data_IF_479089963997
#
_entry.id   IF_479089963997
#
_cell.length_a   1.000
_cell.length_b   1.000
_cell.length_c   1.000
_cell.angle_alpha   90.00
_cell.angle_beta   90.00
_cell.angle_gamma   90.00
#
_symmetry.space_group_name_H-M   'P 1'
#
loop_
_entity.id
_entity.type
_entity.pdbx_description
1 polymer ?
#
# COMPACT_ATOMS: atom_id res chain seq x y z
N UNK A 1 7.68 -8.50 31.09
CA UNK A 1 6.99 -7.10 31.89
C UNK A 1 7.54 -6.33 33.00
N UNK A 2 8.71 -7.25 34.16
CA UNK A 2 8.91 -5.99 34.91
C UNK A 2 10.03 -5.40 34.07
N UNK A 3 10.63 -5.79 33.22
CA UNK A 3 11.56 -5.14 32.37
C UNK A 3 11.44 -4.09 31.85
N UNK A 4 10.58 -4.33 31.32
CA UNK A 4 9.16 -3.31 30.52
C UNK A 4 9.25 -2.09 31.67
N UNK A 5 8.02 -2.24 32.23
CA UNK A 5 8.05 -1.01 33.92
C UNK A 5 9.46 -0.92 34.52
N UNK A 6 10.08 -1.30 33.98
CA UNK A 6 12.00 -0.66 34.45
C UNK A 6 12.11 0.32 33.40
N UNK A 7 12.31 0.26 32.54
CA UNK A 7 12.51 1.10 31.23
C UNK A 7 11.87 1.69 30.76
N UNK A 8 10.43 1.78 30.90
CA UNK A 8 9.10 2.98 30.97
C UNK A 8 9.50 3.95 32.70
N UNK A 9 9.96 3.28 33.21
CA UNK A 9 10.15 4.38 34.68
C UNK A 9 11.82 5.48 34.04
N UNK A 10 12.36 4.76 33.09
CA UNK A 10 13.46 5.83 32.74
C UNK A 10 13.05 6.31 31.66
N UNK A 11 12.32 6.23 31.10
CA UNK A 11 11.94 7.14 29.66
C UNK A 11 10.97 8.34 30.12
N UNK A 12 9.59 7.98 31.49
CA UNK A 12 9.22 8.88 31.43
C UNK A 12 8.82 8.87 32.89
N UNK A 13 10.14 10.05 33.35
CA UNK A 13 10.49 10.43 34.88
C UNK A 13 9.40 11.49 35.14
N UNK A 14 8.21 11.87 33.99
CA UNK A 14 6.73 12.33 34.48
C UNK A 14 5.46 11.52 35.24
N UNK A 15 5.97 10.35 35.15
CA UNK A 15 4.95 9.41 35.27
C UNK A 15 5.45 8.42 36.28
N UNK A 16 4.89 8.29 37.75
CA UNK A 16 5.03 6.97 38.85
C UNK A 16 5.01 5.84 38.40
N UNK A 17 5.78 4.65 38.67
CA UNK A 17 5.58 3.29 38.26
C UNK A 17 5.77 2.70 39.57
N UNK A 18 4.09 2.14 40.04
CA UNK A 18 4.01 1.68 41.22
C UNK A 18 3.67 -0.14 40.89
N UNK A 19 4.73 -1.03 41.67
CA UNK A 19 4.31 -1.90 41.66
C UNK A 19 3.59 -2.73 43.12
N UNK A 20 2.66 -3.52 43.25
CA UNK A 20 1.65 -4.10 43.81
C UNK A 20 1.86 -5.61 43.65
N UNK A 21 1.98 -6.72 44.28
CA UNK A 21 1.81 -7.76 44.40
C UNK A 21 0.59 -8.31 45.06
N UNK A 22 -0.49 -8.69 43.81
CA UNK A 22 -1.74 -8.69 43.95
C UNK A 22 -2.26 -9.84 45.39
N UNK A 23 -1.47 -10.58 45.84
CA UNK A 23 -1.72 -11.59 47.17
C UNK A 23 -1.36 -10.44 48.66
N UNK A 24 -0.59 -9.69 48.66
CA UNK A 24 -0.25 -9.01 49.86
C UNK A 24 -1.85 -8.19 49.70
N UNK A 25 -2.04 -7.28 48.65
CA UNK A 25 -2.92 -6.79 48.84
C UNK A 25 -4.44 -7.01 48.51
N UNK A 26 -4.98 -7.58 48.91
CA UNK A 26 -6.26 -8.25 48.83
C UNK A 26 -7.62 -7.47 48.59
N UNK A 27 -8.01 -6.86 49.18
CA UNK A 27 -8.34 -5.44 49.28
C UNK A 27 -8.61 -4.18 48.03
N UNK A 28 -7.09 -4.31 47.22
CA UNK A 28 -7.08 -3.57 46.03
C UNK A 28 -7.38 -4.22 44.79
N UNK A 29 -7.19 -5.66 45.33
CA UNK A 29 -6.78 -7.03 43.79
C UNK A 29 -8.86 -6.79 43.57
N UNK A 30 -9.99 -6.71 45.02
CA UNK A 30 -10.60 -6.56 44.81
C UNK A 30 -11.55 -5.33 44.20
N UNK A 31 -11.30 -4.44 45.37
CA UNK A 31 -11.30 -3.22 44.68
C UNK A 31 -11.35 -3.23 43.04
N UNK A 32 -10.89 -3.00 42.56
CA UNK A 32 -10.33 -2.92 41.01
C UNK A 32 -10.72 -4.41 40.44
N UNK A 33 -11.29 -5.56 40.39
CA UNK A 33 -11.39 -6.66 39.63
C UNK A 33 -10.36 -7.07 39.20
N UNK A 34 -9.13 -7.49 39.88
CA UNK A 34 -7.92 -7.97 39.34
C UNK A 34 -8.03 -9.58 39.52
N UNK A 35 -8.74 -9.80 38.24
CA UNK A 35 -8.72 -11.10 37.99
C UNK A 35 -7.31 -12.26 36.86
N UNK A 36 -6.47 -11.62 36.50
CA UNK A 36 -5.53 -12.32 36.43
C UNK A 36 -3.91 -11.34 36.50
N UNK A 37 -3.05 -11.77 36.52
CA UNK A 37 -1.68 -10.90 36.56
C UNK A 37 -0.65 -11.25 35.45
N UNK A 38 0.20 -10.53 34.80
CA UNK A 38 0.17 -9.07 34.99
C UNK A 38 -1.13 -8.27 34.80
N UNK A 39 -1.66 -7.07 35.39
CA UNK A 39 -2.51 -6.15 35.07
C UNK A 39 -1.86 -4.92 35.51
N UNK A 40 -2.23 -3.68 34.78
CA UNK A 40 -1.59 -2.80 34.47
C UNK A 40 -2.76 -1.61 34.88
N UNK A 41 -2.87 -0.74 35.96
CA UNK A 41 -4.02 0.12 35.99
C UNK A 41 -3.20 1.98 35.47
N UNK A 42 -3.81 2.81 35.35
CA UNK A 42 -3.26 3.93 35.02
C UNK A 42 -3.95 4.81 35.65
N UNK A 43 -3.73 5.64 36.78
CA UNK A 43 -4.09 6.70 37.66
C UNK A 43 -3.53 8.31 36.88
N UNK A 44 -5.05 9.19 36.72
CA UNK A 44 -4.24 10.99 36.74
C UNK A 44 -5.32 11.24 37.69
N UNK A 45 -4.57 12.15 38.60
CA UNK A 45 -5.13 13.34 39.26
C UNK A 45 -6.36 12.35 40.11
N UNK A 46 -5.60 10.75 40.50
CA UNK A 46 -6.55 9.68 41.59
C UNK A 46 -8.03 9.46 41.28
N UNK A 47 -7.89 9.41 40.07
CA UNK A 47 -8.58 8.55 38.96
C UNK A 47 -8.17 7.33 38.24
N UNK A 48 -9.01 5.89 38.23
CA UNK A 48 -8.50 5.13 37.08
C UNK A 48 -9.07 6.10 35.81
N UNK A 49 -8.15 6.00 34.88
CA UNK A 49 -8.19 6.45 33.76
C UNK A 49 -7.76 5.51 32.70
N UNK A 50 -7.14 4.18 33.00
CA UNK A 50 -7.20 3.23 31.95
C UNK A 50 -6.67 1.97 32.62
N UNK A 51 -7.00 0.47 31.71
CA UNK A 51 -6.17 -0.28 32.37
C UNK A 51 -6.09 -1.59 31.06
N UNK A 52 -5.53 -2.00 31.22
CA UNK A 52 -4.52 -3.43 30.25
C UNK A 52 -4.40 -4.71 31.23
N UNK A 53 -5.49 -5.52 31.01
CA UNK A 53 -5.12 -7.08 31.07
C UNK A 53 -4.13 -8.02 30.52
N UNK A 54 -2.92 -8.53 31.24
CA UNK A 54 -1.90 -9.47 30.56
C UNK A 54 -1.11 -8.69 30.50
N UNK A 55 -0.07 -9.98 29.52
CA UNK A 55 1.15 -9.42 29.28
C UNK A 55 1.80 -8.97 28.17
N UNK A 56 1.16 -7.98 27.41
CA UNK A 56 1.03 -7.00 26.79
C UNK A 56 1.75 -5.98 26.25
N UNK A 57 3.49 -5.84 26.32
CA UNK A 57 4.54 -4.93 26.72
C UNK A 57 3.96 -4.07 25.26
N UNK A 58 3.30 -4.13 24.09
CA UNK A 58 3.74 -2.69 23.32
C UNK A 58 2.36 -1.75 23.85
N UNK A 59 1.17 -2.65 24.25
CA UNK A 59 0.29 -1.97 24.21
C UNK A 59 0.46 -1.33 26.05
N UNK A 60 1.24 -1.94 26.47
CA UNK A 60 1.36 -1.33 28.06
C UNK A 60 1.92 0.11 27.64
N UNK A 61 3.41 0.08 26.84
CA UNK A 61 4.12 1.22 26.32
C UNK A 61 3.24 2.67 25.51
N UNK A 62 2.42 1.93 24.70
CA UNK A 62 1.55 2.86 23.92
C UNK A 62 0.37 3.35 25.14
N UNK A 63 -0.26 3.06 26.21
CA UNK A 63 -0.96 3.55 27.09
C UNK A 63 0.19 4.59 28.26
N UNK A 64 1.27 3.91 28.45
CA UNK A 64 2.06 4.76 29.08
C UNK A 64 2.45 6.73 28.36
N UNK A 65 2.80 6.22 26.82
CA UNK A 65 2.79 7.47 26.47
C UNK A 65 1.77 7.99 26.51
N UNK A 66 0.59 7.91 25.82
CA UNK A 66 -0.34 8.25 25.57
C UNK A 66 -1.27 9.01 26.88
N UNK A 67 -0.70 8.52 27.88
CA UNK A 67 -0.90 9.37 29.23
C UNK A 67 0.42 10.26 29.80
N UNK A 68 0.71 10.03 29.62
CA UNK A 68 2.27 11.32 29.83
C UNK A 68 2.43 12.15 29.08
N UNK A 69 1.76 12.26 28.21
CA UNK A 69 2.02 13.51 27.36
C UNK A 69 1.20 14.37 27.65
N UNK A 70 0.36 14.80 28.37
CA UNK A 70 -0.89 15.31 28.45
C UNK A 70 -0.62 16.07 30.04
N UNK A 71 0.70 16.95 29.61
CA UNK A 71 1.04 18.26 31.08
C UNK A 71 1.84 19.08 29.63
N UNK A 72 0.97 20.72 30.21
CA UNK A 72 1.94 21.97 29.76
C UNK A 72 3.13 22.24 29.37
N UNK A 73 3.39 22.88 28.04
CA UNK A 73 4.37 23.05 27.04
C UNK A 73 5.02 24.73 28.05
N UNK A 74 5.73 25.13 28.59
CA UNK A 74 5.92 26.41 28.87
C UNK A 74 6.86 26.90 27.18
N UNK A 75 6.74 28.56 27.07
CA UNK A 75 7.17 28.60 25.68
C UNK A 75 8.61 29.10 26.06
N UNK A 76 9.82 28.83 25.11
CA UNK A 76 10.78 28.92 24.97
C UNK A 76 12.21 28.23 24.94
N UNK A 77 12.00 27.82 23.73
CA UNK A 77 13.51 27.62 22.75
C UNK A 77 13.72 27.00 21.32
N UNK A 78 13.71 28.04 20.33
CA UNK A 78 14.14 27.65 19.18
C UNK A 78 15.74 27.16 19.24
N UNK A 79 15.65 25.33 19.23
CA UNK A 79 16.09 24.40 18.62
C UNK A 79 15.54 23.11 17.69
N UNK A 80 16.08 22.90 16.92
CA UNK A 80 16.12 21.87 15.72
C UNK A 80 15.05 20.61 16.12
N UNK A 81 14.20 20.17 15.94
CA UNK A 81 13.06 19.40 16.60
C UNK A 81 13.19 18.17 15.80
N UNK A 82 14.70 17.68 16.52
CA UNK A 82 14.61 16.24 15.65
C UNK A 82 13.05 15.51 15.90
N UNK A 83 12.70 14.45 14.69
CA UNK A 83 11.24 14.19 14.71
C UNK A 83 11.39 13.40 15.58
N UNK A 84 10.28 13.06 16.84
CA UNK A 84 10.43 11.63 17.73
C UNK A 84 10.56 10.44 16.70
N UNK A 85 11.52 9.63 16.84
CA UNK A 85 11.86 8.22 15.45
C UNK A 85 10.32 8.03 15.59
N UNK A 86 9.51 7.53 16.90
CA UNK A 86 8.45 6.64 16.74
C UNK A 86 7.30 7.05 15.87
N UNK A 87 7.75 8.45 15.33
CA UNK A 87 6.42 9.70 14.75
C UNK A 87 7.13 9.31 13.26
N UNK A 88 8.36 9.34 13.28
CA UNK A 88 9.03 8.89 11.71
C UNK A 88 8.16 7.47 11.65
N UNK A 89 8.74 6.09 12.18
CA UNK A 89 8.18 4.93 12.25
C UNK A 89 7.14 5.11 11.42
N UNK A 90 5.84 5.73 12.21
CA UNK A 90 4.78 5.03 12.14
C UNK A 90 4.32 5.66 10.85
N UNK A 91 4.70 6.99 10.56
CA UNK A 91 5.25 7.50 8.91
C UNK A 91 5.71 6.26 7.84
N UNK A 92 6.71 5.80 8.30
CA UNK A 92 7.46 5.28 7.48
C UNK A 92 6.27 3.59 7.07
N UNK A 93 5.95 3.46 8.13
CA UNK A 93 4.97 2.13 7.86
C UNK A 93 3.79 1.73 7.36
N UNK A 94 3.60 3.40 7.46
CA UNK A 94 2.19 3.46 6.86
C UNK A 94 2.23 4.46 5.55
N UNK A 95 3.62 4.48 4.81
CA UNK A 95 3.96 5.18 3.61
C UNK A 95 3.14 4.41 2.58
N UNK A 96 2.79 3.11 2.56
CA UNK A 96 1.93 2.90 1.15
C UNK A 96 1.34 1.48 1.99
N UNK A 97 -0.21 1.14 1.18
CA UNK A 97 -0.99 0.05 1.86
C UNK A 97 0.13 -1.20 2.32
N UNK A 98 1.13 -1.37 1.44
CA UNK A 98 1.75 -2.69 2.04
C UNK A 98 3.42 -2.03 1.95
N UNK A 99 4.43 -2.01 2.61
CA UNK A 99 5.70 -1.82 3.18
C UNK A 99 6.75 -2.73 3.52
N UNK A 100 7.64 -3.30 2.58
CA UNK A 100 8.30 -3.82 2.86
C UNK A 100 9.74 -3.04 3.18
N UNK A 101 10.31 -3.32 4.40
CA UNK A 101 11.67 -3.00 5.22
C UNK A 101 13.17 -4.56 4.99
N UNK A 102 13.59 -4.24 4.28
CA UNK A 102 15.06 -5.67 3.77
C UNK A 102 16.20 -4.64 3.08
N UNK A 103 17.36 -5.55 3.03
CA UNK A 103 17.93 -5.37 2.74
C UNK A 103 18.58 -5.19 1.21
N UNK A 104 18.70 -3.73 0.86
CA UNK A 104 18.64 -3.76 -0.36
C UNK A 104 17.43 -3.30 -0.83
N UNK A 105 17.35 -3.30 -2.61
CA UNK A 105 16.08 -2.67 -2.84
C UNK A 105 15.22 -4.08 -3.79
N UNK A 106 14.26 -4.14 -4.01
CA UNK A 106 13.53 -4.88 -4.95
C UNK A 106 14.19 -5.67 -6.25
N UNK A 107 15.03 -4.94 -6.70
CA UNK A 107 15.58 -4.78 -7.84
C UNK A 107 17.13 -5.01 -7.49
N UNK A 108 17.86 -4.47 -6.66
CA UNK A 108 18.71 -5.36 -6.07
C UNK A 108 18.98 -5.83 -4.22
N UNK A 109 18.48 -6.75 -4.45
CA UNK A 109 18.62 -7.24 -3.13
C UNK A 109 19.87 -7.85 -2.37
N UNK A 110 20.38 -7.19 -1.25
CA UNK A 110 21.48 -7.75 -0.65
C UNK A 110 21.56 -8.78 0.36
N UNK A 111 20.38 -9.34 0.66
CA UNK A 111 20.45 -10.96 1.37
C UNK A 111 19.45 -11.95 0.57
N UNK A 112 19.81 -12.96 1.09
CA UNK A 112 18.80 -13.78 0.41
C UNK A 112 17.64 -14.25 0.99
N UNK A 113 17.43 -13.74 1.76
CA UNK A 113 15.85 -13.71 2.81
C UNK A 113 15.11 -12.80 2.09
N UNK A 114 15.85 -11.58 1.97
CA UNK A 114 15.35 -10.12 0.89
C UNK A 114 14.88 -10.45 -0.64
N UNK A 115 15.69 -11.40 -1.20
CA UNK A 115 15.19 -11.94 -2.45
C UNK A 115 13.79 -12.57 -2.16
N UNK A 116 13.86 -13.89 -1.48
CA UNK A 116 12.61 -14.51 -1.30
C UNK A 116 11.59 -14.29 -1.09
N UNK A 117 11.54 -13.13 -0.37
CA UNK A 117 10.17 -12.46 -0.17
C UNK A 117 9.55 -11.37 -1.10
N UNK A 118 10.69 -10.83 -2.09
CA UNK A 118 10.51 -10.49 -2.98
C UNK A 118 9.79 -10.94 -4.41
N UNK A 119 10.49 -12.19 -3.89
CA UNK A 119 9.95 -13.30 -5.07
C UNK A 119 8.88 -13.67 -5.14
N UNK A 120 8.58 -13.91 -3.78
CA UNK A 120 7.33 -14.41 -3.09
C UNK A 120 5.85 -13.02 -3.56
N UNK A 121 6.29 -11.90 -3.35
CA UNK A 121 5.17 -10.64 -3.40
C UNK A 121 4.97 -10.39 -4.84
N UNK A 122 6.07 -10.45 -5.88
CA UNK A 122 6.11 -10.37 -7.23
C UNK A 122 5.21 -11.49 -7.96
N UNK A 123 5.76 -12.54 -7.37
CA UNK A 123 4.68 -14.43 -7.36
C UNK A 123 3.38 -14.13 -7.64
N UNK A 124 2.93 -13.47 -6.52
CA UNK A 124 1.71 -13.16 -6.23
C UNK A 124 1.06 -11.76 -6.68
N UNK A 125 1.53 -11.38 -7.29
CA UNK A 125 1.20 -9.43 -7.73
C UNK A 125 0.79 -8.46 -6.79
N UNK A 126 1.16 -8.93 -5.35
CA UNK A 126 1.14 -7.61 -4.44
C UNK A 126 1.86 -6.23 -4.72
N UNK A 127 0.88 -5.72 -4.38
CA UNK A 127 1.56 -4.03 -4.83
C UNK A 127 2.16 -3.89 -3.39
N UNK A 128 3.32 -3.65 -3.17
CA UNK A 128 4.20 -2.79 -2.04
C UNK A 128 4.99 -1.68 -2.51
N UNK A 129 5.15 -0.91 -1.34
CA UNK A 129 6.88 -0.23 -1.78
C UNK A 129 7.65 -0.51 -0.49
N UNK A 130 9.15 0.00 -1.08
CA UNK A 130 10.05 -0.73 0.11
C UNK A 130 11.07 0.23 0.51
N UNK A 131 11.70 0.07 1.54
CA UNK A 131 12.95 0.72 2.21
C UNK A 131 13.82 -0.26 2.55
N UNK A 132 14.79 0.46 2.01
CA UNK A 132 16.34 -0.05 2.17
C UNK A 132 16.94 -0.01 3.74
N UNK A 133 16.99 -0.57 4.44
CA UNK A 133 17.51 -0.65 6.17
C UNK A 133 18.56 -0.34 6.00
N UNK A 134 20.05 -0.40 5.11
CA UNK A 134 21.04 0.25 5.29
C UNK A 134 21.47 1.63 4.62
N UNK A 135 19.92 2.29 4.16
CA UNK A 135 20.34 3.56 3.94
C UNK A 135 19.92 4.46 5.04
N UNK A 136 19.33 4.02 6.36
CA UNK A 136 19.45 4.97 7.91
C UNK A 136 19.21 3.79 9.14
N UNK A 137 20.56 3.66 9.42
CA UNK A 137 20.66 2.74 10.36
C UNK A 137 19.88 3.09 11.69
N UNK A 138 19.34 4.59 12.08
CA UNK A 138 18.25 4.89 13.08
C UNK A 138 17.29 3.79 12.99
N UNK A 139 16.29 4.47 11.76
CA UNK A 139 14.95 3.56 11.07
C UNK A 139 15.19 1.84 11.47
N UNK A 140 16.53 1.70 10.61
CA UNK A 140 17.29 -0.09 10.96
C UNK A 140 16.89 -0.68 12.67
N UNK A 141 17.52 -0.06 13.55
CA UNK A 141 17.53 -0.11 15.02
C UNK A 141 16.14 0.16 15.42
N UNK A 142 15.50 1.05 15.21
CA UNK A 142 14.20 1.66 15.71
C UNK A 142 12.88 0.62 15.59
N UNK A 143 13.29 0.42 14.00
CA UNK A 143 12.20 -0.95 13.69
C UNK A 143 12.07 -2.12 14.32
N UNK A 144 13.05 -2.37 14.80
CA UNK A 144 13.08 -3.68 15.50
C UNK A 144 12.23 -3.76 17.00
N UNK A 145 12.89 -2.50 17.81
CA UNK A 145 12.19 -2.15 18.80
C UNK A 145 10.90 -1.61 18.97
N UNK A 146 10.53 -1.06 18.13
CA UNK A 146 9.01 -0.21 17.36
C UNK A 146 8.04 -1.16 17.22
N UNK A 147 8.48 -2.69 16.70
CA UNK A 147 7.83 -3.92 16.10
C UNK A 147 8.08 -4.91 17.33
N UNK A 148 8.65 -5.09 17.67
CA UNK A 148 9.07 -5.97 18.85
C UNK A 148 9.91 -7.51 18.29
N UNK A 149 9.92 -7.51 16.80
CA UNK A 149 10.67 -7.92 15.85
C UNK A 149 12.27 -8.09 15.38
N UNK A 150 13.01 -8.99 15.27
CA UNK A 150 14.44 -8.89 15.39
C UNK A 150 14.58 -8.89 14.05
N UNK A 151 14.24 -9.46 13.69
CA UNK A 151 14.78 -9.83 12.18
C UNK A 151 14.72 -9.46 10.87
N UNK A 152 15.07 -9.02 9.69
CA UNK A 152 14.55 -8.60 8.31
C UNK A 152 14.97 -9.66 7.32
N UNK A 153 13.78 -9.77 6.22
CA UNK A 153 12.92 -8.77 5.99
C UNK A 153 11.84 -8.24 6.91
N UNK A 154 11.04 -7.60 7.22
CA UNK A 154 9.94 -7.27 7.78
C UNK A 154 8.38 -7.01 6.82
N UNK A 155 7.79 -7.23 6.59
CA UNK A 155 6.57 -6.82 6.29
C UNK A 155 5.62 -6.21 6.80
N UNK A 156 4.97 -4.84 6.73
CA UNK A 156 3.70 -3.93 6.86
C UNK A 156 2.85 -4.11 6.25
N UNK A 157 1.43 -4.50 6.36
CA UNK A 157 0.06 -3.67 5.88
C UNK A 157 -0.46 -2.62 6.82
N UNK A 158 -1.34 -1.88 5.89
CA UNK A 158 -1.91 -1.11 7.00
C UNK A 158 -1.50 -0.28 7.80
N UNK A 159 -0.03 -0.37 8.14
CA UNK A 159 0.66 0.61 8.95
C UNK A 159 0.91 -0.76 10.35
N UNK A 160 0.31 -2.15 9.87
CA UNK A 160 0.61 -3.26 10.98
C UNK A 160 1.72 -4.27 10.62
N UNK A 161 2.56 -4.84 11.58
CA UNK A 161 3.33 -5.97 10.70
C UNK A 161 2.94 -7.32 10.82
N UNK A 162 3.11 -7.90 9.75
CA UNK A 162 2.64 -9.02 9.38
C UNK A 162 3.33 -10.05 9.69
N UNK A 163 5.01 -9.80 9.81
CA UNK A 163 5.78 -10.59 10.24
C UNK A 163 7.00 -10.62 9.32
N UNK A 164 8.32 -12.09 9.19
CA UNK A 164 9.23 -11.78 8.68
C UNK A 164 9.21 -12.75 7.33
N UNK A 165 10.01 -13.25 6.38
CA UNK A 165 9.79 -14.16 5.46
C UNK A 165 9.29 -15.30 6.08
N UNK A 166 9.21 -15.88 7.21
CA UNK A 166 8.46 -17.27 7.42
C UNK A 166 7.40 -17.05 7.57
N UNK A 167 6.60 -16.31 8.43
CA UNK A 167 5.59 -15.69 8.33
C UNK A 167 4.77 -15.75 6.60
N UNK A 168 5.71 -14.92 5.95
CA UNK A 168 5.22 -14.64 5.16
C UNK A 168 5.17 -16.07 3.83
N UNK A 169 5.78 -16.99 3.68
CA UNK A 169 5.93 -18.80 3.68
C UNK A 169 4.69 -19.17 4.13
N UNK A 170 4.14 -19.15 5.56
CA UNK A 170 3.14 -19.89 6.09
C UNK A 170 1.55 -18.96 5.31
N UNK A 171 1.84 -17.65 4.87
CA UNK A 171 0.95 -17.20 4.61
C UNK A 171 0.61 -17.22 3.21
N UNK A 172 1.65 -17.49 2.42
CA UNK A 172 1.39 -18.05 1.23
C UNK A 172 0.99 -19.64 0.81
N UNK A 173 1.73 -20.69 1.72
CA UNK A 173 0.94 -22.01 1.71
C UNK A 173 -0.41 -22.11 2.36
N UNK A 174 -0.96 -21.01 3.42
CA UNK A 174 -2.40 -21.33 3.71
C UNK A 174 -3.15 -20.54 2.40
N UNK A 175 -2.71 -19.91 1.62
CA UNK A 175 -3.40 -19.01 0.45
C UNK A 175 -3.63 -17.56 1.24
N UNK A 176 -3.90 -17.40 2.64
CA UNK A 176 -4.07 -16.46 2.98
C UNK A 176 -3.47 -15.19 2.80
N UNK A 177 -2.14 -15.17 2.00
CA UNK A 177 -1.22 -14.02 1.77
C UNK A 177 -1.91 -13.01 0.97
N UNK A 178 -3.07 -13.68 -0.19
CA UNK A 178 -3.44 -12.88 -0.89
C UNK A 178 -4.92 -11.82 -0.76
N UNK A 179 -5.43 -13.05 0.57
CA UNK A 179 -6.52 -12.13 1.39
C UNK A 179 -6.00 -10.41 1.87
N UNK A 180 -4.24 -10.80 2.76
CA UNK A 180 -4.05 -9.98 3.90
C UNK A 180 -3.27 -8.82 3.16
N UNK A 181 -2.61 -9.24 1.76
CA UNK A 181 -1.74 -8.50 1.16
C UNK A 181 -2.98 -7.34 0.05
N UNK A 182 -3.06 -6.00 -0.30
CA UNK A 182 -3.25 -5.28 -1.23
C UNK A 182 -2.39 -6.28 -2.34
N UNK A 183 -3.50 -6.35 -3.37
CA UNK A 183 -3.62 -6.53 -5.04
C UNK A 183 -2.87 -5.57 -5.92
N UNK A 184 -1.93 -5.24 -6.51
CA UNK A 184 -1.08 -4.78 -7.50
C UNK A 184 -2.37 -4.33 -8.69
N UNK A 185 -2.62 -3.42 -8.78
CA UNK A 185 -3.44 -3.14 -9.89
C UNK A 185 -2.67 -2.90 -10.87
N UNK A 186 -2.54 -3.86 -12.07
CA UNK A 186 -1.58 -4.22 -12.95
C UNK A 186 -2.80 -3.12 -13.80
N UNK A 187 -1.73 -2.25 -14.89
CA UNK A 187 -1.84 -1.15 -15.45
C UNK A 187 -2.59 -2.49 -16.74
N UNK A 188 -2.25 -3.32 -16.93
CA UNK A 188 -2.97 -4.44 -18.08
C UNK A 188 -3.84 -4.72 -17.62
N UNK A 189 -4.88 -5.04 -16.41
CA UNK A 189 -6.29 -5.12 -16.00
C UNK A 189 -7.21 -4.08 -16.48
N UNK A 190 -6.43 -2.63 -15.72
CA UNK A 190 -6.82 -1.51 -16.55
C UNK A 190 -7.46 -1.61 -18.20
N UNK A 191 -6.27 -2.09 -18.58
CA UNK A 191 -6.37 -1.26 -20.06
C UNK A 191 -6.92 -2.72 -20.75
N UNK A 192 -7.26 -3.76 -20.55
CA UNK A 192 -8.23 -4.59 -20.22
C UNK A 192 -9.85 -4.41 -20.47
N UNK A 193 -9.76 -3.78 -19.38
CA UNK A 193 -11.49 -3.34 -18.77
C UNK A 193 -11.96 -2.13 -20.20
N UNK A 194 -10.63 -1.04 -20.34
CA UNK A 194 -11.08 0.15 -21.02
C UNK A 194 -11.07 -0.67 -22.48
N UNK A 195 -10.29 -1.36 -22.88
CA UNK A 195 -10.55 -2.08 -24.44
C UNK A 195 -11.93 -2.74 -24.45
N UNK A 196 -12.37 -3.21 -23.60
CA UNK A 196 -13.53 -4.23 -23.42
C UNK A 196 -14.91 -3.13 -23.19
N UNK A 197 -14.80 -1.75 -22.94
CA UNK A 197 -16.07 -1.17 -22.80
C UNK A 197 -16.86 -1.25 -23.34
N UNK A 198 -16.77 -1.14 -24.73
CA UNK A 198 -17.59 -1.49 -25.81
C UNK A 198 -17.24 -2.55 -27.02
N UNK A 199 -17.86 -3.06 -27.69
CA UNK A 199 -17.64 -3.88 -28.89
C UNK A 199 -16.88 -3.10 -29.73
N UNK A 200 -16.83 -1.68 -30.08
CA UNK A 200 -15.31 -1.08 -31.15
C UNK A 200 -15.47 0.37 -30.01
N UNK A 201 -14.04 0.31 -29.66
CA UNK A 201 -13.13 0.79 -29.32
C UNK A 201 -12.33 1.72 -29.54
N UNK A 202 -12.34 3.23 -29.72
CA UNK A 202 -11.35 4.21 -30.30
C UNK A 202 -10.39 5.00 -29.04
N UNK A 203 -9.03 4.62 -29.41
CA UNK A 203 -7.80 5.55 -28.50
C UNK A 203 -7.67 6.39 -29.01
N UNK A 204 -7.98 7.52 -28.96
CA UNK A 204 -7.72 8.31 -29.72
C UNK A 204 -6.89 10.19 -29.04
N UNK A 205 -6.57 10.49 -29.73
CA UNK A 205 -6.38 12.45 -29.32
C UNK A 205 -7.57 13.26 -29.08
N UNK A 206 -8.34 13.80 -28.06
CA UNK A 206 -9.52 14.00 -28.06
C UNK A 206 -10.81 12.82 -27.68
N UNK A 207 -12.00 13.72 -28.31
CA UNK A 207 -13.31 12.44 -28.02
C UNK A 207 -14.28 12.77 -29.30
N UNK A 208 -15.10 12.59 -29.75
CA UNK A 208 -16.15 12.36 -30.54
C UNK A 208 -16.47 14.03 -30.88
N UNK A 209 -16.65 14.45 -29.88
CA UNK A 209 -16.84 15.64 -29.71
C UNK A 209 -15.86 17.29 -30.28
N UNK A 210 -14.46 16.28 -29.51
CA UNK A 210 -13.66 17.51 -29.76
C UNK A 210 -12.28 16.48 -30.29
N UNK A 211 -11.78 16.52 -31.33
CA UNK A 211 -10.78 15.87 -31.86
C UNK A 211 -9.21 16.73 -31.24
N UNK A 212 -8.56 16.44 -30.88
CA UNK A 212 -7.31 17.41 -31.04
C UNK A 212 -6.19 16.81 -31.72
N UNK A 213 -6.55 16.29 -32.91
CA UNK A 213 -5.52 15.94 -33.50
C UNK A 213 -5.93 15.44 -35.27
N UNK A 214 -5.57 15.75 -36.05
CA UNK A 214 -5.94 15.59 -37.66
C UNK A 214 -6.19 14.38 -38.00
N UNK A 215 -5.61 13.13 -37.69
CA UNK A 215 -5.50 11.63 -37.80
C UNK A 215 -6.83 11.19 -37.04
N UNK A 216 -6.79 11.94 -35.54
CA UNK A 216 -8.10 11.43 -35.19
C UNK A 216 -9.73 11.95 -35.35
N UNK A 217 -9.28 13.27 -35.87
CA UNK A 217 -10.53 14.12 -37.07
C UNK A 217 -10.96 12.90 -38.13
N UNK A 218 -10.02 12.27 -38.86
CA UNK A 218 -9.98 11.52 -40.33
C UNK A 218 -10.51 10.48 -39.88
N UNK A 219 -10.34 9.49 -38.48
CA UNK A 219 -10.44 8.10 -38.17
C UNK A 219 -11.97 8.74 -37.59
N UNK A 220 -12.39 9.36 -37.04
CA UNK A 220 -14.09 9.96 -36.45
C UNK A 220 -14.84 9.73 -37.95
N UNK A 221 -14.90 10.80 -38.61
CA UNK A 221 -15.09 11.16 -40.02
C UNK A 221 -15.32 9.36 -41.10
N UNK A 222 -14.29 8.42 -40.92
CA UNK A 222 -14.67 7.29 -42.00
C UNK A 222 -15.42 6.22 -40.49
N UNK A 223 -15.10 6.43 -39.33
CA UNK A 223 -16.15 5.28 -38.59
C UNK A 223 -17.78 5.66 -38.71
N UNK A 224 -17.82 6.99 -38.62
CA UNK A 224 -19.14 7.60 -38.63
C UNK A 224 -19.77 7.36 -39.78
N UNK A 225 -19.01 7.02 -40.79
CA UNK A 225 -19.63 6.77 -42.40
C UNK A 225 -20.18 5.35 -42.26
N UNK A 226 -19.71 4.53 -41.33
CA UNK A 226 -20.07 3.09 -41.40
C UNK A 226 -21.85 2.95 -40.41
N UNK A 227 -22.00 3.72 -39.68
CA UNK A 227 -22.85 3.15 -39.04
C UNK A 227 -22.85 2.87 -37.69
N UNK A 228 -22.15 2.09 -37.77
CA UNK A 228 -21.56 1.22 -36.88
C UNK A 228 -20.89 2.00 -35.31
N UNK A 229 -22.06 1.41 -34.11
CA UNK A 229 -21.68 2.55 -32.44
C UNK A 229 -20.20 2.06 -31.88
N UNK A 230 -19.58 3.01 -31.69
CA UNK A 230 -18.00 2.80 -30.97
C UNK A 230 -18.23 3.82 -29.48
N UNK A 231 -17.18 3.59 -29.03
CA UNK A 231 -17.21 4.33 -27.82
C UNK A 231 -15.76 5.23 -27.97
N UNK A 232 -15.09 6.13 -27.48
CA UNK A 232 -13.89 6.83 -27.58
C UNK A 232 -13.22 6.91 -26.49
N UNK A 233 -12.02 7.07 -26.29
CA UNK A 233 -10.73 7.35 -24.61
C UNK A 233 -9.86 8.26 -25.37
N UNK A 234 -9.92 9.33 -24.73
CA UNK A 234 -9.03 10.04 -24.68
C UNK A 234 -7.54 10.02 -24.08
N UNK A 235 -6.64 9.83 -24.58
CA UNK A 235 -5.54 9.25 -24.51
C UNK A 235 -4.67 10.50 -23.77
N UNK A 236 -4.92 11.11 -23.97
CA UNK A 236 -4.41 13.05 -23.43
C UNK A 236 -5.09 13.31 -21.58
N UNK A 237 -5.81 12.48 -21.52
CA UNK A 237 -6.60 12.78 -20.66
C UNK A 237 -6.00 11.76 -19.46
N UNK A 238 -5.10 10.98 -20.02
CA UNK A 238 -4.44 9.58 -18.98
C UNK A 238 -3.24 9.21 -19.56
N UNK A 239 -1.82 9.46 -19.03
CA UNK A 239 -0.64 9.45 -19.57
C UNK A 239 -0.26 7.96 -19.01
N UNK A 240 -0.74 6.85 -18.25
CA UNK A 240 -0.16 5.73 -17.81
C UNK A 240 -1.06 5.02 -19.17
N UNK A 241 -2.32 5.12 -19.17
CA UNK A 241 -3.07 4.66 -20.01
C UNK A 241 -2.46 5.16 -21.46
N UNK A 242 -2.07 6.23 -21.86
CA UNK A 242 -1.01 6.13 -23.29
C UNK A 242 -0.37 5.80 -23.16
N UNK A 243 0.87 5.72 -22.44
CA UNK A 243 1.82 5.18 -22.18
C UNK A 243 1.92 3.50 -22.26
N UNK A 244 0.97 2.70 -21.31
CA UNK A 244 0.81 1.60 -21.18
C UNK A 244 -0.03 0.59 -22.26
N UNK A 245 -1.10 1.60 -23.30
CA UNK A 245 -1.83 0.53 -24.58
C UNK A 245 -0.34 0.64 -25.54
N UNK A 246 0.74 1.44 -25.78
CA UNK A 246 1.47 1.17 -26.73
C UNK A 246 2.18 -0.23 -26.84
N UNK A 247 2.74 -0.21 -24.86
CA UNK A 247 3.36 -1.69 -24.65
C UNK A 247 2.53 -2.51 -24.93
N UNK A 248 1.45 -2.72 -24.55
CA UNK A 248 0.36 -3.70 -24.47
C UNK A 248 0.06 -4.18 -25.68
N UNK A 249 -0.12 -3.54 -26.57
CA UNK A 249 -0.52 -3.62 -28.30
C UNK A 249 0.36 -3.83 -28.98
N UNK A 250 1.93 -3.52 -28.08
CA UNK A 250 2.97 -3.83 -29.25
C UNK A 250 2.78 -2.62 -30.38
N UNK A 251 1.98 -1.43 -30.02
CA UNK A 251 1.41 -0.31 -31.18
C UNK A 251 2.29 0.85 -31.23
N UNK A 252 2.78 1.58 -31.55
CA UNK A 252 3.43 2.86 -31.54
C UNK A 252 2.96 3.96 -31.26
N UNK A 253 1.90 3.94 -32.51
CA UNK A 253 0.76 5.04 -32.59
C UNK A 253 -0.39 5.56 -32.05
N UNK A 254 -0.93 6.53 -32.65
CA UNK A 254 -2.66 6.47 -32.01
C UNK A 254 -2.96 7.59 -33.27
N UNK A 255 -4.28 7.43 -33.70
CA UNK A 255 -5.19 6.52 -32.98
C UNK A 255 -4.91 4.92 -33.29
N UNK A 256 -5.51 4.37 -32.02
CA UNK A 256 -5.90 2.38 -31.66
C UNK A 256 -7.33 2.45 -31.97
N UNK A 257 -7.73 1.86 -33.10
CA UNK A 257 -9.10 0.65 -32.83
C UNK A 257 -8.96 -0.88 -32.57
N UNK A 258 -10.07 -1.01 -31.68
CA UNK A 258 -10.17 -2.32 -31.45
C UNK A 258 -11.73 -2.54 -31.51
N UNK A 259 -11.63 -4.00 -31.73
CA UNK A 259 -12.93 -4.94 -31.92
C UNK A 259 -12.91 -6.01 -30.88
N UNK A 260 -13.77 -6.22 -30.45
CA UNK A 260 -13.97 -6.88 -29.45
C UNK A 260 -13.09 -7.45 -28.42
N UNK A 261 -12.28 -6.39 -28.34
CA UNK A 261 -10.88 -6.88 -27.32
C UNK A 261 -9.99 -6.47 -28.57
N UNK A 262 -9.67 -6.96 -29.36
CA UNK A 262 -8.78 -7.12 -30.42
C UNK A 262 -8.34 -6.34 -31.23
N UNK A 263 -6.96 -5.69 -31.27
CA UNK A 263 -6.65 -4.36 -32.02
C UNK A 263 -6.36 -4.41 -33.90
N UNK A 264 -7.26 -3.79 -34.25
CA UNK A 264 -7.58 -3.71 -35.93
C UNK A 264 -6.30 -2.97 -36.28
N UNK A 265 -6.32 -1.85 -35.66
CA UNK A 265 -5.06 -0.96 -36.12
C UNK A 265 -4.91 0.44 -35.90
N UNK A 266 -4.31 1.16 -36.63
CA UNK A 266 -4.08 2.53 -36.72
C UNK A 266 -5.10 2.88 -37.85
N UNK A 267 -5.36 4.41 -38.36
CA UNK A 267 -5.66 5.07 -39.19
C UNK A 267 -5.08 4.30 -40.47
N UNK A 268 -3.84 4.04 -40.94
CA UNK A 268 -3.93 3.70 -42.39
C UNK A 268 -4.15 2.53 -42.55
N UNK A 269 -4.57 1.12 -41.67
CA UNK A 269 -5.19 0.08 -41.18
C UNK A 269 -6.38 0.63 -41.74
N UNK A 270 -7.16 0.99 -41.03
CA UNK A 270 -9.04 1.53 -41.28
C UNK A 270 -8.79 2.20 -42.65
N UNK A 271 -8.60 2.77 -42.95
CA UNK A 271 -8.29 3.43 -44.47
C UNK A 271 -8.17 1.94 -45.47
N UNK A 272 -7.38 1.51 -45.20
CA UNK A 272 -7.19 0.10 -46.28
C UNK A 272 -8.49 -0.36 -46.29
N UNK A 273 -8.90 -1.44 -44.88
CA UNK A 273 -10.34 -1.66 -44.66
C UNK A 273 -11.30 -1.17 -44.96
N UNK A 274 -11.09 -0.13 -45.71
CA UNK A 274 -12.49 1.03 -45.93
C UNK A 274 -12.28 1.06 -47.65
N UNK A 275 -10.98 1.00 -48.01
CA UNK A 275 -10.68 1.02 -49.78
C UNK A 275 -11.37 -0.50 -50.51
N UNK A 276 -10.75 -2.15 -49.29
CA UNK A 276 -11.08 -3.09 -49.80
C UNK A 276 -12.65 -3.58 -49.72
N UNK A 277 -13.35 -2.89 -48.56
CA UNK A 277 -14.72 -2.85 -47.84
C UNK A 277 -14.84 -4.23 -46.91
N UNK A 278 -13.52 -4.82 -46.42
CA UNK A 278 -13.79 -5.73 -45.07
C UNK A 278 -14.26 -4.32 -44.16
N UNK A 279 -14.27 -3.05 -43.77
CA UNK A 279 -13.88 -2.02 -42.69
C UNK A 279 -15.47 -2.78 -42.19
N UNK A 280 -16.29 -2.49 -42.21
CA UNK A 280 -17.93 -2.51 -41.82
C UNK A 280 -18.16 -4.41 -41.23
N UNK A 281 -17.86 -5.49 -41.96
CA UNK A 281 -17.86 -6.79 -41.30
C UNK A 281 -16.31 -6.77 -40.25
N UNK A 282 -15.76 -6.36 -40.56
CA UNK A 282 -14.19 -6.28 -39.68
C UNK A 282 -14.96 -5.39 -38.09
N UNK A 283 -15.66 -4.14 -38.16
CA UNK A 283 -16.23 -3.37 -36.96
C UNK A 283 -17.52 -4.10 -36.42
N UNK A 284 -18.16 -5.09 -36.85
CA UNK A 284 -19.15 -6.06 -36.50
C UNK A 284 -18.55 -7.50 -36.01
N UNK A 285 -17.13 -7.81 -36.04
CA UNK A 285 -16.83 -8.86 -35.80
C UNK A 285 -17.06 -10.14 -36.20
N UNK A 286 -17.36 -9.43 -37.64
CA UNK A 286 -17.63 -10.88 -38.69
C UNK A 286 -16.41 -11.46 -39.56
N UNK A 287 -15.62 -10.92 -38.50
CA UNK A 287 -14.13 -11.80 -39.75
C UNK A 287 -13.42 -12.86 -38.90
#
# INVERSE_FOLDING_TARGET
MNSVMAELAKEHLQVAFVKLEAEAVPEVSEKYEITSVPTFLFFKNSQKIDRLDGAHAPELTKKVQRHASSSTIPPGSNDNVKEDLNVRLQKLTNAAPCMLFMKGTPQEPRCGFSRQIVEILNKHNIAYSSFDIFSDEEVRQGLKTYSSWPTYPQLYVAGELIGGLDIVKELEASGELETTCPKAHKIEDRLKDLINKASVMLFMKGNKQMAKCGFSKQILEILNGTGVDYETFDILEDEEVRQGLKKYSNWPTYPQLYVKGELVGGLDIVKELKETGELTSTLKGEN
#
